data_IF_914020170782
#
_entry.id   IF_914020170782
#
_cell.length_a   1.000
_cell.length_b   1.000
_cell.length_c   1.000
_cell.angle_alpha   90.00
_cell.angle_beta   90.00
_cell.angle_gamma   90.00
#
_symmetry.space_group_name_H-M   'P 1'
#
loop_
_entity.id
_entity.type
_entity.pdbx_description
1 polymer ?
#
# COMPACT_ATOMS: atom_id res chain seq x y z
N UNK A 1 -14.17 -5.27 -30.09
CA UNK A 1 -13.42 -5.17 -28.87
C UNK A 1 -13.71 -3.35 -28.30
N UNK A 2 -12.61 -2.69 -29.22
CA UNK A 2 -13.34 -1.46 -28.62
C UNK A 2 -15.15 -1.48 -28.53
N UNK A 3 -15.68 -1.64 -29.41
CA UNK A 3 -17.08 -1.89 -29.08
C UNK A 3 -17.94 -2.03 -27.46
N UNK A 4 -16.89 -3.34 -27.11
CA UNK A 4 -17.22 -3.98 -25.81
C UNK A 4 -16.68 -3.43 -24.44
N UNK A 5 -15.55 -2.23 -25.11
CA UNK A 5 -14.91 -1.35 -23.48
C UNK A 5 -15.78 -0.01 -23.74
N UNK A 6 -16.15 -0.04 -24.91
CA UNK A 6 -16.85 1.32 -24.86
C UNK A 6 -18.82 0.74 -24.71
N UNK A 7 -19.34 0.18 -24.23
CA UNK A 7 -20.27 -0.44 -23.91
C UNK A 7 -21.13 0.06 -22.71
N UNK A 8 -22.50 0.55 -22.77
CA UNK A 8 -22.72 1.37 -21.46
C UNK A 8 -22.26 0.83 -20.18
N UNK A 9 -22.49 -0.90 -20.29
CA UNK A 9 -22.37 -1.50 -18.80
C UNK A 9 -21.03 -1.65 -18.46
N UNK A 10 -19.90 -1.45 -19.56
CA UNK A 10 -18.71 -1.56 -18.95
C UNK A 10 -17.95 -0.03 -17.92
N UNK A 11 -18.50 0.83 -19.21
CA UNK A 11 -18.44 1.99 -18.96
C UNK A 11 -19.11 2.49 -17.81
N UNK A 12 -20.14 2.53 -17.45
CA UNK A 12 -20.68 2.41 -15.88
C UNK A 12 -19.95 1.85 -14.98
N UNK A 13 -19.47 0.58 -14.56
CA UNK A 13 -18.67 -0.29 -13.76
C UNK A 13 -17.27 0.83 -13.62
N UNK A 14 -16.37 1.41 -14.24
CA UNK A 14 -15.93 2.25 -14.51
C UNK A 14 -15.70 3.65 -13.92
N UNK A 15 -17.43 3.99 -14.38
CA UNK A 15 -17.75 5.50 -13.41
C UNK A 15 -18.04 4.91 -12.05
N UNK A 16 -18.45 3.85 -11.45
CA UNK A 16 -18.76 4.19 -10.12
C UNK A 16 -17.58 3.44 -9.56
N UNK A 17 -16.36 3.06 -9.88
CA UNK A 17 -14.72 2.45 -9.69
C UNK A 17 -14.45 4.25 -9.57
N UNK A 18 -14.14 4.92 -11.05
CA UNK A 18 -13.62 6.01 -10.30
C UNK A 18 -13.93 7.15 -9.63
N UNK A 19 -15.26 6.93 -9.40
CA UNK A 19 -15.98 8.07 -8.44
C UNK A 19 -15.39 7.74 -7.14
N UNK A 20 -15.72 6.01 -7.02
CA UNK A 20 -15.35 5.52 -5.32
C UNK A 20 -14.12 5.50 -5.29
N UNK A 21 -12.92 5.98 -5.53
CA UNK A 21 -11.91 6.12 -5.77
C UNK A 21 -11.53 7.62 -5.16
N UNK A 22 -12.84 8.71 -5.39
CA UNK A 22 -12.23 10.21 -4.59
C UNK A 22 -10.62 10.65 -5.20
N UNK A 23 -10.32 10.29 -6.12
CA UNK A 23 -9.11 10.91 -6.51
C UNK A 23 -8.96 12.10 -6.84
N UNK A 24 -7.79 13.40 -6.81
CA UNK A 24 -8.04 14.49 -7.51
C UNK A 24 -8.20 14.94 -8.63
N UNK A 25 -8.76 15.71 -9.56
CA UNK A 25 -8.70 16.26 -10.41
C UNK A 25 -7.03 16.23 -11.69
N UNK A 26 -7.40 15.67 -13.06
CA UNK A 26 -6.06 16.20 -13.41
C UNK A 26 -5.58 17.54 -13.86
N UNK A 27 -5.38 17.69 -15.25
CA UNK A 27 -5.07 19.10 -15.78
C UNK A 27 -6.15 19.89 -16.05
N UNK A 28 -6.99 19.23 -16.37
CA UNK A 28 -8.76 20.01 -16.55
C UNK A 28 -9.28 20.52 -15.33
N UNK A 29 -8.66 20.24 -14.07
CA UNK A 29 -9.47 20.28 -13.35
C UNK A 29 -10.59 19.65 -12.35
N UNK A 30 -11.35 18.92 -13.45
CA UNK A 30 -12.75 18.03 -13.50
C UNK A 30 -12.36 17.21 -11.88
N UNK A 31 -13.56 16.90 -11.27
CA UNK A 31 -13.70 16.38 -10.15
C UNK A 31 -14.22 14.88 -10.40
N UNK A 32 -13.85 14.36 -9.55
CA UNK A 32 -14.53 12.74 -9.90
C UNK A 32 -16.17 12.78 -9.66
N UNK A 33 -16.74 13.42 -9.36
CA UNK A 33 -18.09 13.83 -8.89
C UNK A 33 -18.77 14.87 -10.04
N UNK A 34 -18.10 15.24 -10.76
CA UNK A 34 -18.95 15.86 -12.17
C UNK A 34 -18.50 15.20 -13.09
N UNK A 35 -17.74 13.60 -13.22
CA UNK A 35 -18.16 12.58 -14.43
C UNK A 35 -19.41 12.27 -14.62
N UNK A 36 -19.93 11.89 -13.40
CA UNK A 36 -21.60 12.25 -13.51
C UNK A 36 -22.31 12.72 -15.31
N UNK A 37 -22.13 13.72 -14.70
CA UNK A 37 -22.96 14.83 -15.29
C UNK A 37 -21.97 15.27 -16.45
N UNK A 38 -21.10 14.79 -16.76
CA UNK A 38 -20.23 15.14 -17.99
C UNK A 38 -20.47 13.86 -19.16
N UNK A 39 -20.97 12.97 -18.73
CA UNK A 39 -21.39 11.77 -19.49
C UNK A 39 -22.74 12.00 -19.35
N UNK A 40 -23.44 12.43 -18.93
CA UNK A 40 -25.00 12.59 -18.95
C UNK A 40 -25.09 13.37 -20.67
N UNK A 41 -24.04 14.91 -21.12
CA UNK A 41 -23.90 15.51 -22.19
C UNK A 41 -23.19 15.00 -23.23
N UNK A 42 -22.08 14.28 -22.72
CA UNK A 42 -20.90 14.07 -23.60
C UNK A 42 -20.53 12.58 -23.77
N UNK A 43 -21.55 11.75 -23.74
CA UNK A 43 -21.32 10.23 -24.03
C UNK A 43 -21.18 10.06 -25.67
N UNK A 44 -21.91 10.15 -26.01
CA UNK A 44 -21.99 9.75 -27.63
C UNK A 44 -20.97 10.68 -28.11
N UNK A 45 -20.82 12.04 -28.50
CA UNK A 45 -19.50 12.77 -28.78
C UNK A 45 -17.94 12.18 -28.33
N UNK A 46 -18.13 11.64 -27.22
CA UNK A 46 -16.49 11.08 -26.73
C UNK A 46 -16.67 9.14 -27.20
N UNK A 47 -17.81 8.87 -27.62
CA UNK A 47 -17.92 7.37 -28.12
C UNK A 47 -17.60 7.80 -29.48
N UNK A 48 -18.14 8.44 -30.15
CA UNK A 48 -17.85 8.86 -31.53
C UNK A 48 -16.02 9.65 -32.11
N UNK A 49 -15.88 10.42 -31.14
CA UNK A 49 -14.43 10.52 -30.95
C UNK A 49 -13.25 9.45 -30.66
N UNK A 50 -13.62 8.33 -29.83
CA UNK A 50 -12.87 7.38 -29.84
C UNK A 50 -12.86 6.30 -30.61
N UNK A 51 -14.30 5.97 -31.25
CA UNK A 51 -14.44 5.10 -32.72
C UNK A 51 -13.96 5.59 -34.36
N UNK A 52 -13.82 6.78 -34.51
CA UNK A 52 -13.21 7.43 -35.38
C UNK A 52 -12.05 7.43 -35.33
N UNK A 53 -11.24 7.48 -34.02
CA UNK A 53 -9.74 7.34 -33.74
C UNK A 53 -9.22 9.06 -33.28
N UNK A 54 -10.18 10.04 -33.30
CA UNK A 54 -9.96 11.27 -33.04
C UNK A 54 -9.42 11.45 -31.70
N UNK A 55 -10.04 11.07 -30.76
CA UNK A 55 -9.41 11.16 -29.29
C UNK A 55 -7.91 11.17 -28.77
N UNK A 56 -8.08 12.10 -28.27
CA UNK A 56 -6.70 12.48 -27.64
C UNK A 56 -6.50 12.76 -26.53
N UNK A 57 -5.60 11.61 -25.51
CA UNK A 57 -5.73 11.69 -24.39
C UNK A 57 -4.82 13.09 -24.12
N UNK A 58 -5.34 13.50 -22.50
CA UNK A 58 -4.61 14.54 -22.00
C UNK A 58 -3.23 14.37 -21.50
N UNK A 59 -2.50 15.70 -21.59
CA UNK A 59 -1.33 15.40 -20.23
C UNK A 59 -1.76 15.29 -18.95
N UNK A 60 -0.97 14.30 -18.43
CA UNK A 60 -0.94 14.11 -16.77
C UNK A 60 -0.39 14.90 -15.97
N UNK A 61 -1.33 15.36 -14.90
CA UNK A 61 -0.70 16.62 -14.06
C UNK A 61 0.31 15.98 -13.29
N UNK A 62 1.88 16.41 -12.70
CA UNK A 62 2.76 15.93 -12.47
C UNK A 62 2.71 16.20 -10.94
N UNK A 63 2.61 15.55 -9.82
CA UNK A 63 2.70 15.09 -8.58
C UNK A 63 3.52 14.72 -7.45
N UNK A 64 4.36 15.47 -7.08
CA UNK A 64 5.75 14.89 -6.07
C UNK A 64 5.40 14.54 -5.08
N UNK A 65 5.08 13.61 -4.60
CA UNK A 65 4.68 12.86 -3.04
C UNK A 65 5.89 12.23 -2.86
N UNK A 66 6.39 12.61 -1.26
CA UNK A 66 7.15 12.49 -0.01
C UNK A 66 7.53 10.88 0.29
N UNK A 67 8.27 10.53 -0.14
CA UNK A 67 9.14 8.54 0.64
C UNK A 67 8.97 8.99 1.36
N UNK A 68 8.52 7.65 2.28
CA UNK A 68 8.83 7.43 3.71
C UNK A 68 10.36 7.22 4.11
N UNK A 69 11.42 6.66 3.03
CA UNK A 69 12.58 6.70 3.86
C UNK A 69 13.63 7.86 2.82
N UNK A 70 12.68 9.03 2.29
CA UNK A 70 13.24 10.41 2.03
C UNK A 70 13.52 9.91 0.28
N UNK A 71 13.40 11.01 -0.56
CA UNK A 71 13.38 11.61 -1.49
C UNK A 71 11.80 11.03 -2.02
N UNK A 72 11.34 11.45 -3.02
CA UNK A 72 9.89 11.91 -3.81
C UNK A 72 9.84 11.01 -4.83
N UNK A 73 8.43 10.61 -4.53
CA UNK A 73 7.63 9.64 -5.98
C UNK A 73 7.07 10.61 -6.43
N UNK A 74 7.56 10.52 -8.00
CA UNK A 74 6.53 11.42 -9.30
C UNK A 74 5.46 10.36 -9.34
N UNK A 75 4.27 10.55 -9.21
CA UNK A 75 2.64 10.64 -10.08
C UNK A 75 2.33 11.29 -11.09
N UNK A 76 1.92 10.65 -12.09
CA UNK A 76 0.94 10.94 -12.81
C UNK A 76 -0.14 10.89 -13.03
N UNK A 77 -1.13 12.29 -12.52
CA UNK A 77 -2.66 12.64 -12.33
C UNK A 77 -3.57 12.31 -13.35
N UNK A 78 -3.80 11.51 -14.60
CA UNK A 78 -4.81 11.45 -15.46
C UNK A 78 -5.90 12.69 -15.43
N UNK A 79 -6.22 12.63 -16.36
CA UNK A 79 -8.04 13.55 -16.42
C UNK A 79 -8.84 12.63 -15.92
N UNK A 80 -9.78 12.85 -15.29
CA UNK A 80 -10.91 12.04 -14.71
C UNK A 80 -11.58 11.33 -16.12
N UNK A 81 -11.73 12.24 -17.40
CA UNK A 81 -12.22 11.64 -18.37
C UNK A 81 -11.34 10.35 -19.05
N UNK A 82 -10.06 10.77 -19.04
CA UNK A 82 -9.01 9.34 -19.45
C UNK A 82 -8.90 8.35 -18.20
N UNK A 83 -8.98 8.58 -16.77
CA UNK A 83 -9.53 7.36 -15.93
C UNK A 83 -10.49 6.88 -16.04
N UNK A 84 -12.10 7.61 -16.67
CA UNK A 84 -12.73 6.30 -17.00
C UNK A 84 -12.63 5.50 -18.14
N UNK A 85 -12.15 6.13 -18.92
CA UNK A 85 -11.62 5.61 -20.23
C UNK A 85 -10.43 3.93 -19.79
N UNK A 86 -9.28 4.65 -18.88
CA UNK A 86 -8.29 3.41 -18.78
C UNK A 86 -9.12 2.02 -17.88
N UNK A 87 -9.67 3.05 -16.98
CA UNK A 87 -10.25 2.04 -15.79
C UNK A 87 -11.32 1.00 -16.45
N UNK A 88 -12.47 1.41 -17.82
CA UNK A 88 -12.78 0.56 -18.88
C UNK A 88 -11.77 -0.21 -19.37
N UNK A 89 -10.69 -0.03 -20.05
CA UNK A 89 -9.73 -0.90 -20.74
C UNK A 89 -9.30 -1.73 -19.64
N UNK A 90 -9.07 -1.30 -18.92
CA UNK A 90 -8.44 -2.44 -17.73
C UNK A 90 -9.31 -3.44 -16.78
N UNK A 91 -10.72 -2.82 -16.72
CA UNK A 91 -11.63 -4.06 -16.31
C UNK A 91 -11.87 -4.96 -17.49
N UNK A 92 -12.01 -4.37 -18.63
CA UNK A 92 -12.13 -5.22 -19.87
C UNK A 92 -11.11 -6.47 -20.13
N UNK A 93 -9.97 -6.05 -20.35
CA UNK A 93 -8.69 -6.98 -20.42
C UNK A 93 -8.07 -7.63 -19.49
N UNK A 94 -8.55 -7.26 -18.05
CA UNK A 94 -8.16 -8.43 -16.81
C UNK A 94 -8.55 -9.58 -16.72
N UNK A 95 -9.62 -9.84 -17.31
CA UNK A 95 -10.18 -11.50 -16.48
C UNK A 95 -9.35 -11.75 -18.14
N UNK A 96 -9.19 -11.39 -19.17
CA UNK A 96 -8.07 -12.49 -20.50
C UNK A 96 -7.13 -12.58 -20.43
N UNK A 97 -5.86 -11.38 -19.45
CA UNK A 97 -4.87 -11.83 -19.08
C UNK A 97 -4.83 -12.82 -17.39
N UNK A 98 -5.77 -12.52 -16.75
CA UNK A 98 -6.06 -13.05 -15.46
C UNK A 98 -5.41 -14.68 -15.57
N UNK A 99 -6.17 -15.16 -16.57
CA UNK A 99 -5.84 -16.50 -16.96
C UNK A 99 -4.33 -17.06 -17.41
N UNK A 100 -3.69 -16.82 -17.53
CA UNK A 100 -2.20 -16.60 -18.04
C UNK A 100 -1.06 -16.08 -17.38
N UNK A 101 -2.01 -15.39 -15.93
CA UNK A 101 -0.82 -14.88 -15.50
C UNK A 101 -0.29 -15.80 -14.13
N UNK A 102 0.80 -15.89 -14.14
CA UNK A 102 1.55 -17.08 -13.02
C UNK A 102 1.22 -17.24 -11.68
N UNK A 103 0.65 -18.35 -11.41
CA UNK A 103 0.33 -18.23 -9.91
C UNK A 103 1.29 -17.35 -8.79
N UNK A 104 2.07 -16.93 -8.69
CA UNK A 104 3.03 -16.45 -8.04
C UNK A 104 3.03 -15.41 -7.84
N UNK A 105 2.46 -14.57 -8.87
CA UNK A 105 2.42 -13.18 -8.95
C UNK A 105 0.89 -12.97 -8.13
N UNK A 106 0.98 -11.88 -7.15
CA UNK A 106 0.04 -11.49 -6.13
C UNK A 106 -0.33 -10.36 -6.61
N UNK A 107 0.42 -9.30 -7.14
CA UNK A 107 0.09 -7.27 -6.71
C UNK A 107 -0.94 -7.12 -8.47
N UNK A 108 -1.85 -6.04 -7.32
CA UNK A 108 -2.46 -5.56 -8.53
C UNK A 108 -3.62 -6.52 -9.65
N UNK A 109 -4.25 -8.01 -8.72
CA UNK A 109 -4.42 -8.59 -9.85
C UNK A 109 -5.78 -8.99 -8.93
N UNK A 110 -7.14 -8.98 -9.30
CA UNK A 110 -8.53 -9.61 -8.38
C UNK A 110 -8.43 -10.84 -7.74
N UNK A 111 -8.30 -10.78 -6.68
CA UNK A 111 -8.54 -12.20 -5.60
C UNK A 111 -7.44 -12.45 -5.23
N UNK A 112 -6.39 -11.49 -5.44
CA UNK A 112 -5.31 -11.54 -5.25
C UNK A 112 -4.71 -10.75 -4.03
N UNK A 113 -3.82 -11.10 -2.73
CA UNK A 113 -3.39 -10.27 -1.61
C UNK A 113 -1.87 -10.32 -1.26
N UNK A 114 -1.95 -9.36 -0.64
CA UNK A 114 -0.27 -9.24 0.33
C UNK A 114 -0.10 -10.94 1.03
N UNK A 115 -1.38 -10.91 1.96
CA UNK A 115 -1.48 -11.83 2.77
C UNK A 115 -0.66 -13.57 1.67
N UNK A 116 -1.83 -13.78 1.25
CA UNK A 116 -1.59 -14.61 0.26
C UNK A 116 0.02 -15.06 -0.34
N UNK A 117 0.72 -13.78 -0.68
CA UNK A 117 2.04 -13.60 -1.09
C UNK A 117 2.88 -13.90 0.06
N UNK A 118 2.48 -13.30 1.36
CA UNK A 118 3.71 -13.79 2.48
C UNK A 118 3.47 -15.31 2.47
N UNK A 119 2.08 -15.95 3.06
CA UNK A 119 2.20 -17.17 3.28
C UNK A 119 2.61 -18.25 1.96
N UNK A 120 2.59 -17.82 0.95
CA UNK A 120 3.33 -18.46 -0.09
C UNK A 120 4.68 -18.69 0.04
N UNK A 121 5.79 -17.49 0.43
CA UNK A 121 7.21 -17.01 0.65
C UNK A 121 7.28 -17.95 2.15
N UNK A 122 6.44 -18.12 3.12
CA UNK A 122 6.69 -18.86 4.19
C UNK A 122 6.46 -20.59 3.88
N UNK A 123 5.54 -21.18 3.19
CA UNK A 123 5.67 -22.13 2.50
C UNK A 123 7.19 -22.67 2.24
N UNK A 124 7.56 -21.74 1.31
CA UNK A 124 8.65 -21.65 0.30
C UNK A 124 10.02 -21.92 1.59
N UNK A 125 10.02 -21.39 2.32
CA UNK A 125 10.90 -21.25 3.55
C UNK A 125 11.23 -22.79 4.53
N UNK A 126 9.87 -23.26 4.71
CA UNK A 126 8.94 -24.59 5.50
C UNK A 126 9.56 -25.65 4.52
N UNK A 127 10.12 -25.29 3.12
CA UNK A 127 10.04 -26.59 2.43
C UNK A 127 11.93 -26.76 2.16
N UNK A 128 12.57 -25.75 2.82
CA UNK A 128 13.88 -25.91 3.25
C UNK A 128 14.71 -24.43 2.26
N UNK A 129 14.09 -23.88 1.31
CA UNK A 129 14.66 -22.76 0.54
C UNK A 129 14.82 -22.01 1.17
N UNK A 130 15.94 -21.51 2.54
CA UNK A 130 16.70 -20.77 3.20
C UNK A 130 17.38 -19.51 2.43
N UNK A 131 17.32 -19.42 1.81
CA UNK A 131 18.04 -18.26 0.78
C UNK A 131 17.44 -17.55 -0.17
N UNK A 132 17.02 -16.04 0.41
CA UNK A 132 15.64 -15.24 -0.80
C UNK A 132 17.13 -14.25 -1.11
N UNK A 133 16.51 -14.12 -2.69
CA UNK A 133 17.23 -13.14 -3.23
C UNK A 133 16.02 -11.77 -3.51
N UNK A 134 15.95 -10.71 -3.06
CA UNK A 134 15.54 -9.57 -2.90
C UNK A 134 15.80 -9.25 -4.39
N UNK A 135 14.97 -8.99 -5.39
CA UNK A 135 14.91 -7.74 -6.56
C UNK A 135 14.82 -7.04 -6.65
N UNK A 136 15.04 -5.91 -7.10
CA UNK A 136 14.53 -4.35 -6.79
C UNK A 136 15.04 -3.86 -8.35
N UNK A 137 13.78 -3.68 -9.22
CA UNK A 137 13.86 -2.64 -10.50
C UNK A 137 14.29 -1.00 -10.23
N UNK A 138 14.88 -0.94 -11.07
CA UNK A 138 14.70 0.85 -11.25
C UNK A 138 13.99 1.47 -12.12
N UNK A 139 13.22 2.22 -11.21
CA UNK A 139 12.10 3.02 -12.09
C UNK A 139 11.42 2.36 -13.03
N UNK A 140 11.41 1.28 -12.21
CA UNK A 140 10.38 0.17 -13.23
C UNK A 140 9.20 0.72 -14.10
N UNK A 141 8.36 1.48 -13.56
CA UNK A 141 7.20 2.20 -14.21
C UNK A 141 7.62 3.72 -14.95
N UNK A 142 8.71 3.62 -14.95
CA UNK A 142 9.38 4.95 -15.59
C UNK A 142 10.05 4.61 -16.71
N UNK A 143 10.69 3.47 -17.16
CA UNK A 143 11.41 2.15 -18.09
C UNK A 143 10.85 1.70 -18.84
N UNK A 144 9.55 1.25 -18.83
CA UNK A 144 9.00 0.66 -19.33
C UNK A 144 9.11 0.80 -20.71
N UNK A 145 9.45 -0.17 -22.13
CA UNK A 145 9.36 -0.05 -23.13
C UNK A 145 8.15 -0.08 -24.22
N UNK A 146 7.65 0.87 -24.83
CA UNK A 146 6.59 1.13 -25.22
C UNK A 146 6.13 0.19 -26.24
N UNK A 147 7.40 -0.25 -27.25
CA UNK A 147 7.12 -1.00 -28.46
C UNK A 147 7.07 -2.40 -28.07
N UNK A 148 7.81 -2.79 -27.12
CA UNK A 148 7.85 -4.29 -25.96
C UNK A 148 7.02 -4.78 -25.68
N UNK A 149 6.05 -4.13 -24.85
CA UNK A 149 4.74 -3.81 -24.15
C UNK A 149 3.59 -3.52 -25.29
N UNK A 150 3.71 -2.79 -26.34
CA UNK A 150 2.61 -2.61 -27.19
C UNK A 150 3.20 -4.51 -28.12
N UNK A 151 4.13 -4.98 -28.26
CA UNK A 151 4.11 -6.12 -28.98
C UNK A 151 3.55 -7.48 -27.94
N UNK A 152 3.67 -7.37 -26.83
CA UNK A 152 3.06 -8.01 -25.61
C UNK A 152 1.37 -8.44 -25.98
N UNK A 153 0.65 -7.23 -25.98
CA UNK A 153 -0.63 -6.90 -25.73
C UNK A 153 -1.02 -7.34 -27.31
N UNK A 154 -0.61 -7.19 -28.65
CA UNK A 154 -0.77 -7.76 -30.19
C UNK A 154 -0.49 -8.78 -29.85
N UNK A 155 0.14 -9.72 -29.12
CA UNK A 155 -0.62 -11.20 -29.16
C UNK A 155 -2.10 -11.76 -28.75
N UNK A 156 -2.77 -10.81 -27.77
CA UNK A 156 -3.81 -10.94 -26.94
C UNK A 156 -4.91 -9.76 -27.47
N UNK A 157 -4.60 -8.90 -28.08
CA UNK A 157 -5.40 -8.07 -28.53
C UNK A 157 -5.45 -7.71 -30.35
N UNK A 158 -6.50 -8.04 -30.86
CA UNK A 158 -6.58 -7.82 -32.17
C UNK A 158 -6.83 -6.82 -33.26
N UNK A 159 -7.72 -6.09 -32.43
CA UNK A 159 -8.34 -4.80 -32.43
C UNK A 159 -7.62 -3.36 -32.61
N UNK A 160 -6.71 -3.02 -33.64
CA UNK A 160 -6.01 -1.89 -33.72
C UNK A 160 -6.20 -0.70 -33.06
N UNK A 161 -7.77 -0.25 -33.04
CA UNK A 161 -7.82 0.55 -32.61
C UNK A 161 -7.69 1.01 -31.09
N UNK A 162 -8.18 -0.50 -30.23
CA UNK A 162 -8.03 -0.27 -29.01
C UNK A 162 -6.31 -0.57 -29.01
N UNK A 163 -5.74 -1.31 -29.30
CA UNK A 163 -4.10 -0.69 -29.41
C UNK A 163 -3.38 0.39 -29.08
N UNK A 164 -4.37 1.29 -30.44
CA UNK A 164 -3.66 2.41 -30.71
C UNK A 164 -4.23 3.35 -29.66
N UNK A 165 -5.27 3.56 -28.93
CA UNK A 165 -6.00 4.06 -27.53
C UNK A 165 -4.28 3.84 -26.58
N UNK A 166 -4.60 3.10 -26.60
CA UNK A 166 -3.22 2.44 -25.30
C UNK A 166 -1.91 3.07 -25.76
N UNK A 167 -1.61 2.95 -26.61
CA UNK A 167 -0.26 3.51 -27.14
C UNK A 167 -0.51 5.10 -26.99
N UNK A 168 -1.71 5.81 -27.51
CA UNK A 168 -2.26 7.24 -27.16
C UNK A 168 -1.96 7.32 -25.29
N UNK A 169 -2.55 6.30 -24.55
CA UNK A 169 -2.18 7.00 -23.40
C UNK A 169 -1.03 6.70 -22.49
N UNK A 170 0.26 5.53 -23.15
CA UNK A 170 1.39 5.48 -23.09
C UNK A 170 2.32 6.72 -23.17
N UNK A 171 1.58 7.31 -24.54
CA UNK A 171 2.36 8.76 -24.71
C UNK A 171 2.30 9.81 -24.22
N UNK A 172 0.68 9.89 -23.96
CA UNK A 172 0.07 11.15 -23.14
C UNK A 172 1.65 11.90 -22.17
N UNK A 173 1.52 12.43 -22.47
CA UNK A 173 2.75 13.64 -22.10
C UNK A 173 2.58 14.16 -20.43
N UNK A 174 3.66 14.71 -19.73
CA UNK A 174 3.55 14.82 -18.23
C UNK A 174 3.14 16.64 -18.34
N UNK A 175 2.09 17.29 -17.38
CA UNK A 175 2.31 18.07 -17.72
C UNK A 175 3.02 19.07 -16.24
N UNK A 176 3.97 19.54 -16.37
CA UNK A 176 5.29 20.03 -15.31
C UNK A 176 5.18 21.92 -15.60
N UNK A 177 4.41 22.72 -14.87
CA UNK A 177 4.78 24.13 -14.84
C UNK A 177 4.44 24.57 -16.15
N UNK A 178 2.76 23.97 -16.64
CA UNK A 178 2.93 24.62 -17.69
C UNK A 178 2.89 24.02 -19.20
N UNK A 179 4.40 23.33 -19.11
CA UNK A 179 4.97 23.03 -20.29
C UNK A 179 5.04 20.79 -20.21
N UNK A 180 4.51 20.88 -21.20
CA UNK A 180 3.73 19.58 -22.12
C UNK A 180 5.60 18.28 -21.79
N UNK A 181 5.77 17.90 -20.96
CA UNK A 181 6.92 16.71 -21.67
C UNK A 181 6.46 15.53 -22.34
N UNK A 182 6.75 15.99 -23.58
CA UNK A 182 6.26 13.74 -24.32
C UNK A 182 7.22 12.68 -23.58
N UNK A 183 6.26 11.47 -23.55
CA UNK A 183 6.58 10.21 -23.37
C UNK A 183 7.43 9.36 -24.39
N UNK A 184 8.94 8.74 -24.45
CA UNK A 184 8.98 7.86 -25.20
C UNK A 184 9.24 6.34 -24.37
N UNK A 185 8.94 6.34 -23.23
CA UNK A 185 8.94 4.96 -22.66
C UNK A 185 8.33 5.29 -20.85
N UNK A 186 8.22 4.75 -20.46
CA UNK A 186 7.38 4.15 -19.04
C UNK A 186 5.54 4.40 -18.75
N UNK A 187 5.16 3.77 -18.02
CA UNK A 187 3.76 4.15 -17.98
C UNK A 187 3.46 5.33 -16.97
N UNK A 188 2.67 6.08 -16.35
CA UNK A 188 2.14 7.18 -15.83
C UNK A 188 2.18 6.32 -14.33
N UNK A 189 2.68 6.45 -13.52
CA UNK A 189 2.44 6.04 -11.85
C UNK A 189 0.95 6.90 -11.62
N UNK A 190 -0.54 5.96 -11.54
CA UNK A 190 -1.35 6.70 -10.46
C UNK A 190 -2.49 6.67 -11.56
N UNK A 191 -2.28 6.07 -12.80
CA UNK A 191 -3.39 5.33 -14.03
C UNK A 191 -3.79 4.79 -13.80
N UNK A 192 -5.12 3.83 -13.95
CA UNK A 192 -6.07 2.49 -14.00
C UNK A 192 -5.31 1.77 -14.51
N UNK A 193 -4.99 2.02 -15.45
CA UNK A 193 -4.33 0.93 -16.47
C UNK A 193 -2.88 0.69 -16.31
N UNK A 194 -2.12 1.17 -15.49
CA UNK A 194 -0.60 0.74 -15.23
C UNK A 194 -0.61 -0.43 -14.66
N UNK A 195 -0.92 -0.50 -13.35
CA UNK A 195 -0.87 -1.65 -13.18
C UNK A 195 -0.82 -3.11 -13.79
N UNK A 196 -2.28 -2.95 -14.72
CA UNK A 196 -2.70 -4.48 -15.48
C UNK A 196 -1.14 -4.13 -16.58
N UNK A 197 -0.91 -3.28 -17.40
CA UNK A 197 0.33 -3.41 -17.80
C UNK A 197 1.75 -3.71 -16.86
N UNK A 198 1.65 -3.13 -16.05
CA UNK A 198 2.97 -3.72 -15.28
C UNK A 198 3.05 -5.27 -15.38
N UNK A 199 1.62 -5.77 -14.81
CA UNK A 199 1.76 -7.24 -14.89
C UNK A 199 2.12 -8.23 -16.55
N UNK A 200 1.45 -7.11 -17.36
CA UNK A 200 1.81 -7.70 -18.60
C UNK A 200 3.79 -7.86 -19.00
N UNK A 201 3.78 -6.78 -18.95
CA UNK A 201 5.25 -6.60 -19.09
C UNK A 201 5.90 -8.00 -18.15
N UNK A 202 5.45 -7.94 -16.90
CA UNK A 202 6.52 -8.48 -16.40
C UNK A 202 5.96 -10.08 -16.03
N UNK A 203 4.75 -10.38 -16.61
CA UNK A 203 5.13 -12.11 -16.69
C UNK A 203 5.63 -12.33 -17.59
N UNK A 204 6.27 -11.81 -18.73
CA UNK A 204 7.64 -12.81 -18.86
C UNK A 204 8.81 -13.14 -18.34
N UNK A 205 9.07 -11.78 -17.08
CA UNK A 205 9.61 -12.80 -15.72
C UNK A 205 9.19 -13.84 -15.61
N UNK A 206 8.20 -13.47 -15.03
CA UNK A 206 7.18 -15.21 -14.28
C UNK A 206 7.33 -16.25 -15.06
N UNK A 207 7.34 -16.51 -16.56
CA UNK A 207 7.40 -17.48 -16.95
C UNK A 207 8.74 -17.84 -16.96
N UNK A 208 9.63 -17.09 -17.18
CA UNK A 208 11.07 -17.51 -17.02
C UNK A 208 11.59 -18.17 -15.63
N UNK A 209 11.06 -17.57 -14.68
CA UNK A 209 11.23 -18.27 -13.48
C UNK A 209 10.44 -19.23 -13.30
N UNK A 210 9.29 -19.41 -13.72
CA UNK A 210 8.54 -21.00 -13.71
C UNK A 210 9.61 -22.11 -14.46
N UNK A 211 10.21 -21.22 -15.95
CA UNK A 211 10.65 -22.33 -17.05
C UNK A 211 11.90 -22.54 -16.47
N UNK A 212 12.73 -21.50 -15.59
CA UNK A 212 13.67 -22.56 -14.98
C UNK A 212 13.56 -23.72 -13.17
N UNK A 213 12.15 -23.78 -13.35
CA UNK A 213 11.82 -24.21 -11.98
C UNK A 213 11.90 -23.28 -10.40
N UNK A 214 11.88 -22.08 -10.51
CA UNK A 214 12.64 -21.29 -9.47
C UNK A 214 11.18 -21.21 -8.48
N UNK A 215 11.58 -21.19 -7.15
CA UNK A 215 10.35 -20.95 -6.34
C UNK A 215 10.52 -19.34 -6.43
N UNK A 216 9.29 -18.43 -6.32
CA UNK A 216 9.25 -17.11 -6.16
C UNK A 216 8.16 -16.78 -5.70
N UNK A 217 8.03 -15.40 -5.04
CA UNK A 217 6.88 -14.26 -4.92
C UNK A 217 7.26 -12.94 -5.96
N UNK A 218 5.90 -13.13 -6.58
CA UNK A 218 6.11 -11.39 -7.22
C UNK A 218 4.88 -10.62 -6.44
N UNK A 219 5.29 -9.09 -6.34
CA UNK A 219 3.98 -8.24 -5.98
C UNK A 219 4.46 -7.20 -6.50
N UNK A 220 3.40 -6.73 -7.66
CA UNK A 220 4.05 -6.06 -8.79
C UNK A 220 5.51 -5.49 -9.31
N UNK A 221 6.43 -4.71 -9.09
CA UNK A 221 7.39 -4.91 -9.15
C UNK A 221 8.58 -5.82 -7.83
N UNK A 222 8.31 -5.81 -7.20
CA UNK A 222 8.78 -6.63 -6.13
C UNK A 222 8.76 -7.87 -5.75
N UNK A 223 9.85 -8.36 -6.69
CA UNK A 223 10.39 -10.30 -6.81
C UNK A 223 11.29 -10.84 -5.53
N UNK A 224 10.31 -11.94 -4.48
CA UNK A 224 11.56 -12.81 -4.23
C UNK A 224 11.55 -14.09 -4.57
N UNK A 225 12.94 -14.58 -4.49
CA UNK A 225 13.27 -15.83 -5.23
C UNK A 225 13.73 -16.32 -3.61
N UNK A 226 13.62 -17.79 -3.91
CA UNK A 226 13.86 -18.40 -3.18
C UNK A 226 14.73 -20.00 -3.18
N UNK A 227 16.15 -20.15 -2.61
CA UNK A 227 16.44 -21.28 -3.15
C UNK A 227 17.45 -21.94 -1.56
N UNK A 228 18.40 -23.19 -1.78
CA UNK A 228 18.39 -23.90 -0.48
C UNK A 228 19.94 -23.64 -0.57
N UNK A 229 20.81 -23.07 -1.52
CA UNK A 229 22.21 -22.46 -0.92
C UNK A 229 22.52 -21.42 -1.36
N UNK A 230 23.82 -20.34 -0.78
CA UNK A 230 24.34 -19.45 -1.22
C UNK A 230 24.82 -19.46 -2.49
N UNK A 231 25.55 -20.53 -3.00
CA UNK A 231 26.07 -20.79 -4.31
C UNK A 231 25.21 -20.85 -5.23
N UNK A 232 23.52 -21.70 -4.72
CA UNK A 232 22.81 -20.98 -5.64
C UNK A 232 21.85 -20.28 -6.29
N UNK A 233 21.67 -18.89 -4.75
CA UNK A 233 21.11 -18.18 -4.81
C UNK A 233 21.69 -16.95 -5.86
N UNK A 234 23.36 -16.82 -5.62
CA UNK A 234 24.28 -16.10 -6.45
C UNK A 234 24.20 -15.94 -7.60
N UNK A 235 23.72 -17.58 -8.23
CA UNK A 235 23.92 -17.95 -9.55
C UNK A 235 22.56 -17.91 -10.11
N UNK A 236 21.83 -17.56 -9.71
CA UNK A 236 20.00 -17.15 -9.82
C UNK A 236 20.02 -16.18 -9.79
N UNK A 237 20.46 -15.36 -8.96
CA UNK A 237 20.60 -13.36 -8.77
C UNK A 237 21.16 -13.05 -10.27
N UNK A 238 21.86 -13.43 -10.65
CA UNK A 238 23.16 -13.24 -11.87
C UNK A 238 22.87 -13.60 -13.00
N UNK A 239 21.94 -14.69 -13.06
CA UNK A 239 21.50 -15.08 -14.37
C UNK A 239 20.04 -14.48 -14.57
N UNK A 240 19.58 -14.18 -13.36
CA UNK A 240 18.05 -13.37 -13.85
C UNK A 240 18.29 -12.18 -13.97
N UNK A 241 18.98 -11.17 -13.45
CA UNK A 241 19.63 -9.88 -13.64
C UNK A 241 20.15 -9.69 -14.90
N UNK A 242 20.88 -11.11 -15.60
CA UNK A 242 20.95 -10.83 -17.27
C UNK A 242 19.95 -10.98 -17.90
N UNK A 243 18.69 -11.79 -17.86
CA UNK A 243 18.01 -11.96 -18.41
C UNK A 243 17.04 -10.55 -18.19
N UNK A 244 16.91 -10.01 -17.32
CA UNK A 244 16.32 -8.69 -17.19
C UNK A 244 16.71 -7.62 -17.69
N UNK A 245 17.86 -7.31 -17.92
CA UNK A 245 19.02 -6.20 -18.57
C UNK A 245 18.74 -6.77 -20.02
N UNK A 246 19.11 -8.17 -20.20
CA UNK A 246 19.34 -8.15 -21.98
C UNK A 246 17.95 -8.67 -22.46
N UNK A 247 17.31 -9.12 -22.24
CA UNK A 247 15.82 -9.54 -22.59
C UNK A 247 14.73 -8.97 -22.43
N UNK A 248 14.18 -8.50 -21.19
CA UNK A 248 12.89 -7.27 -21.12
C UNK A 248 13.45 -5.95 -20.79
N UNK A 249 15.14 -5.46 -20.78
CA UNK A 249 15.53 -4.31 -21.37
C UNK A 249 15.03 -3.35 -20.22
N UNK A 250 14.79 -4.01 -18.91
CA UNK A 250 14.90 -3.14 -17.56
C UNK A 250 16.11 -3.33 -16.98
N UNK A 251 16.40 -2.23 -15.87
CA UNK A 251 17.23 -1.91 -15.14
C UNK A 251 17.39 -2.75 -13.45
N UNK A 252 17.81 -3.44 -13.21
CA UNK A 252 17.74 -4.00 -11.90
C UNK A 252 18.58 -2.95 -10.58
N UNK A 253 18.42 -2.70 -9.66
CA UNK A 253 18.56 -2.10 -8.82
C UNK A 253 19.70 -2.58 -7.79
N UNK A 254 21.10 -2.53 -8.80
CA UNK A 254 22.24 -3.51 -7.56
C UNK A 254 22.24 -2.95 -6.06
N UNK A 255 22.14 -1.60 -5.39
CA UNK A 255 22.58 -1.45 -4.58
C UNK A 255 21.37 -2.13 -3.09
N UNK A 256 19.94 -2.26 -4.46
CA UNK A 256 18.97 -2.76 -3.53
C UNK A 256 18.65 -4.37 -3.40
N UNK A 257 19.25 -5.04 -4.34
CA UNK A 257 19.11 -6.68 -5.09
C UNK A 257 19.80 -6.99 -4.14
N UNK A 258 19.70 -7.81 -3.41
CA UNK A 258 20.26 -9.14 -2.43
C UNK A 258 20.44 -9.87 -2.02
N UNK A 259 20.93 -10.72 -1.79
CA UNK A 259 20.84 -11.70 -1.09
C UNK A 259 20.78 -12.01 0.23
N UNK A 260 19.69 -12.72 1.08
CA UNK A 260 19.89 -12.43 2.00
C UNK A 260 19.42 -13.89 2.99
N UNK A 261 19.68 -14.50 4.19
CA UNK A 261 18.88 -15.05 4.94
C UNK A 261 17.60 -14.52 5.07
N UNK A 262 16.65 -15.62 5.83
CA UNK A 262 14.61 -14.63 5.99
C UNK A 262 14.98 -14.01 6.65
N UNK A 263 15.55 -13.92 7.92
CA UNK A 263 15.83 -13.46 9.20
C UNK A 263 15.91 -11.87 8.68
N UNK A 264 16.94 -11.48 7.95
CA UNK A 264 17.20 -10.40 7.52
C UNK A 264 15.98 -9.86 5.95
N UNK A 265 15.50 -10.60 5.30
CA UNK A 265 14.97 -10.43 4.06
C UNK A 265 13.33 -9.72 4.81
N UNK A 266 12.62 -8.77 3.91
CA UNK A 266 11.39 -7.87 3.77
C UNK A 266 10.59 -8.50 2.82
N UNK A 267 9.76 -8.75 2.85
CA UNK A 267 8.67 -8.98 1.89
C UNK A 267 7.14 -8.21 2.36
N UNK A 268 6.91 -7.12 1.89
CA UNK A 268 5.32 -6.42 1.93
C UNK A 268 5.20 -5.59 3.12
N UNK A 269 6.32 -6.06 4.28
CA UNK A 269 6.06 -5.02 5.32
C UNK A 269 6.57 -6.13 6.52
N UNK A 270 6.51 -7.63 5.89
CA UNK A 270 6.94 -8.53 6.96
C UNK A 270 8.29 -9.10 6.85
N UNK A 271 8.72 -9.70 8.05
CA UNK A 271 9.79 -10.42 7.87
C UNK A 271 9.58 -11.99 8.22
N UNK A 272 10.82 -12.74 8.37
CA UNK A 272 10.43 -14.03 8.95
C UNK A 272 11.74 -14.36 10.13
N UNK A 273 11.18 -15.19 11.03
CA UNK A 273 12.12 -16.35 11.66
C UNK A 273 11.63 -17.63 11.75
N UNK A 274 12.75 -18.16 12.94
CA UNK A 274 12.70 -19.44 13.17
C UNK A 274 12.31 -19.80 14.58
N UNK A 275 11.02 -20.51 14.95
CA UNK A 275 10.96 -20.82 16.13
C UNK A 275 10.16 -22.08 16.60
N UNK A 276 10.39 -22.99 17.14
CA UNK A 276 10.35 -24.08 17.27
C UNK A 276 10.84 -25.26 15.92
N UNK A 277 11.68 -24.90 15.66
CA UNK A 277 11.95 -25.59 14.24
C UNK A 277 11.32 -24.96 12.82
N UNK A 278 10.19 -24.22 13.35
CA UNK A 278 9.46 -23.73 11.93
C UNK A 278 9.37 -22.64 11.51
N UNK A 279 8.71 -22.06 10.06
CA UNK A 279 9.56 -20.69 10.11
C UNK A 279 8.22 -19.63 10.04
N UNK A 280 8.22 -18.67 11.27
CA UNK A 280 6.99 -18.02 11.65
C UNK A 280 7.12 -16.27 10.81
N UNK A 281 6.07 -15.82 10.63
CA UNK A 281 5.63 -14.49 10.22
C UNK A 281 5.74 -13.33 11.14
N UNK A 282 7.01 -12.74 10.89
CA UNK A 282 6.69 -11.36 12.16
C UNK A 282 6.34 -10.12 11.01
N UNK A 283 6.54 -9.27 12.27
CA UNK A 283 6.35 -7.61 11.87
C UNK A 283 7.89 -7.15 11.23
N UNK A 284 8.34 -7.03 10.16
CA UNK A 284 9.71 -6.02 10.18
C UNK A 284 9.42 -5.04 10.82
N UNK A 285 10.92 -4.57 11.57
CA UNK A 285 10.93 -3.42 12.31
C UNK A 285 10.97 -2.26 11.86
N UNK A 286 10.85 -1.85 10.57
CA UNK A 286 11.10 -0.44 9.39
C UNK A 286 9.26 -0.47 10.03
N UNK A 287 8.14 -1.22 9.54
CA UNK A 287 7.04 -1.69 9.74
C UNK A 287 6.15 -1.26 10.93
N UNK A 288 7.09 -1.39 12.18
CA UNK A 288 6.85 -0.93 13.83
C UNK A 288 7.13 0.22 13.80
N UNK A 289 8.58 0.69 13.52
CA UNK A 289 9.09 2.51 13.16
C UNK A 289 8.03 3.40 13.06
N UNK A 290 7.68 2.78 11.95
CA UNK A 290 6.54 3.38 10.71
C UNK A 290 5.11 3.90 11.88
N UNK A 291 4.57 2.79 12.35
CA UNK A 291 3.62 2.82 13.27
C UNK A 291 3.54 3.72 14.34
N UNK A 292 4.64 3.50 14.95
CA UNK A 292 5.40 4.55 16.23
C UNK A 292 5.73 5.69 16.10
N UNK A 293 5.76 6.35 14.59
CA UNK A 293 5.89 7.43 14.57
C UNK A 293 4.83 8.28 13.77
N UNK A 294 3.84 7.78 13.22
CA UNK A 294 2.52 8.00 12.70
C UNK A 294 1.69 7.83 14.28
N UNK A 295 1.59 7.35 15.33
CA UNK A 295 1.06 7.19 16.26
C UNK A 295 1.44 8.15 17.03
N UNK A 296 2.77 8.54 17.17
CA UNK A 296 3.11 9.50 17.94
C UNK A 296 2.80 11.14 17.34
N UNK A 297 2.95 11.58 15.37
CA UNK A 297 2.43 12.99 15.14
C UNK A 297 1.01 12.43 15.79
N UNK A 298 -0.15 11.56 15.27
CA UNK A 298 -1.41 11.78 16.45
C UNK A 298 -1.59 12.18 17.70
N UNK A 299 -0.77 11.73 18.28
CA UNK A 299 -0.65 11.82 19.76
C UNK A 299 0.12 13.38 20.21
N UNK A 300 0.67 14.02 19.39
CA UNK A 300 1.25 15.45 19.72
C UNK A 300 0.69 15.80 20.80
N UNK A 301 1.00 16.37 22.03
CA UNK A 301 0.43 17.29 22.93
C UNK A 301 -0.01 18.76 22.62
N UNK A 302 0.46 19.14 21.44
CA UNK A 302 0.97 20.54 20.73
C UNK A 302 0.41 20.64 19.55
N UNK A 303 -0.39 19.54 18.86
CA UNK A 303 -1.28 20.02 17.86
C UNK A 303 -2.42 20.69 17.42
N UNK A 304 -2.99 20.77 19.09
CA UNK A 304 -4.42 21.60 18.93
C UNK A 304 -5.59 20.99 18.68
N UNK A 305 -5.27 19.22 18.74
CA UNK A 305 -6.61 18.30 19.04
C UNK A 305 -6.63 18.01 20.44
N UNK A 306 -8.14 17.74 20.82
CA UNK A 306 -8.62 17.25 21.80
C UNK A 306 -8.22 15.72 21.82
N UNK A 307 -8.18 14.99 22.47
CA UNK A 307 -7.57 13.50 23.31
C UNK A 307 -8.99 13.09 22.72
N UNK A 308 -10.23 13.34 22.61
CA UNK A 308 -10.95 12.25 21.98
C UNK A 308 -11.10 12.22 20.37
N UNK A 309 -10.56 13.52 19.40
CA UNK A 309 -10.20 13.37 18.18
C UNK A 309 -8.93 12.67 17.77
N UNK A 310 -7.96 12.56 19.06
CA UNK A 310 -6.72 11.91 18.70
C UNK A 310 -7.19 10.47 18.90
N UNK A 311 -8.02 9.88 19.89
CA UNK A 311 -8.44 8.56 19.24
C UNK A 311 -9.41 8.10 18.35
N UNK A 312 -10.49 9.32 18.15
CA UNK A 312 -10.51 8.63 16.32
C UNK A 312 -9.49 8.41 15.82
N UNK A 313 -8.60 9.42 15.24
CA UNK A 313 -7.74 9.24 14.42
C UNK A 313 -6.85 7.79 14.55
N UNK A 314 -6.71 7.72 16.07
CA UNK A 314 -5.71 6.24 16.69
C UNK A 314 -6.79 5.16 16.40
N UNK A 315 -7.89 4.89 16.27
CA UNK A 315 -9.12 3.87 15.69
C UNK A 315 -8.55 3.37 14.49
N UNK A 316 -8.98 4.31 13.51
CA UNK A 316 -8.76 4.41 12.31
C UNK A 316 -7.23 3.50 11.42
N UNK A 317 -6.30 4.29 12.27
CA UNK A 317 -4.78 4.01 11.95
C UNK A 317 -4.59 2.24 12.67
N UNK A 318 -5.05 2.57 13.80
CA UNK A 318 -5.11 0.87 14.25
C UNK A 318 -5.93 -0.48 13.97
N UNK A 319 -7.18 -0.07 13.68
CA UNK A 319 -7.72 -1.18 12.89
C UNK A 319 -7.23 -1.15 11.36
N UNK A 320 -6.70 -0.11 10.85
CA UNK A 320 -6.17 -0.97 8.94
C UNK A 320 -4.88 -1.35 9.33
N UNK A 321 -3.94 -1.03 10.46
CA UNK A 321 -2.59 -1.58 10.81
C UNK A 321 -2.67 -3.00 10.89
N UNK A 322 -3.58 -3.19 11.82
CA UNK A 322 -3.83 -4.48 12.47
C UNK A 322 -4.44 -5.78 11.46
N UNK A 323 -5.51 -5.27 10.71
CA UNK A 323 -5.50 -6.31 9.86
C UNK A 323 -5.12 -6.44 8.84
N UNK A 324 -4.12 -5.38 8.46
CA UNK A 324 -3.18 -6.19 7.54
C UNK A 324 -2.08 -7.17 8.51
N UNK A 325 -1.67 -7.17 9.30
CA UNK A 325 -0.64 -7.31 10.24
C UNK A 325 -1.07 -8.49 10.74
N UNK A 326 -2.44 -9.21 10.73
CA UNK A 326 -3.03 -10.23 11.52
C UNK A 326 -2.23 -10.95 11.23
N UNK A 327 -1.78 -11.78 9.89
CA UNK A 327 -0.96 -13.37 9.58
C UNK A 327 0.28 -13.31 10.76
N UNK A 328 0.73 -11.67 11.26
CA UNK A 328 2.13 -12.34 12.04
C UNK A 328 1.95 -12.60 13.19
N UNK A 329 3.17 -12.91 13.64
CA UNK A 329 2.97 -13.43 15.18
C UNK A 329 2.95 -12.33 15.93
N UNK A 330 2.47 -11.57 16.39
CA UNK A 330 2.95 -10.31 16.90
C UNK A 330 2.19 -9.92 18.25
N UNK A 331 1.99 -10.83 19.01
CA UNK A 331 1.39 -10.23 20.53
C UNK A 331 2.01 -9.59 21.12
N UNK A 332 3.13 -9.45 21.52
CA UNK A 332 3.61 -9.03 22.49
C UNK A 332 4.26 -7.18 21.82
N UNK A 333 4.07 -7.58 20.39
CA UNK A 333 4.76 -5.98 19.60
C UNK A 333 3.18 -5.27 19.73
N UNK A 334 1.88 -5.75 19.76
CA UNK A 334 0.73 -5.15 19.98
C UNK A 334 0.80 -4.58 21.15
N UNK A 335 1.04 -5.68 22.13
CA UNK A 335 0.89 -4.94 23.86
C UNK A 335 1.84 -3.90 24.07
N UNK A 336 2.83 -4.05 22.97
CA UNK A 336 4.41 -3.17 23.59
C UNK A 336 3.53 -1.36 23.09
N UNK A 337 3.08 -1.78 21.58
CA UNK A 337 2.24 -0.74 21.14
C UNK A 337 1.23 0.08 21.73
N UNK A 338 0.60 -0.44 21.89
CA UNK A 338 -0.60 0.18 23.22
C UNK A 338 -0.25 0.62 24.30
N UNK A 339 0.87 0.07 24.89
CA UNK A 339 1.64 0.47 26.29
C UNK A 339 2.08 2.06 26.35
N UNK A 340 2.78 2.12 25.04
CA UNK A 340 3.54 3.07 24.02
C UNK A 340 2.18 4.56 23.79
N UNK A 341 1.21 4.17 23.53
CA UNK A 341 0.31 5.03 23.10
C UNK A 341 -0.22 5.34 24.41
N UNK A 342 -0.88 4.39 25.60
CA UNK A 342 -1.79 5.07 26.50
C UNK A 342 -0.95 5.92 27.26
N UNK A 343 0.62 5.81 27.34
CA UNK A 343 1.22 7.00 28.31
C UNK A 343 1.16 8.34 26.94
N UNK A 344 1.03 8.22 26.09
CA UNK A 344 1.15 9.08 25.22
C UNK A 344 -0.17 10.03 25.40
N UNK A 345 -1.41 9.19 25.52
CA UNK A 345 -2.51 9.41 25.60
C UNK A 345 -3.15 10.14 27.04
N UNK A 346 -2.16 9.83 28.09
CA UNK A 346 -2.23 10.08 29.87
C UNK A 346 -1.35 11.58 29.49
N UNK A 347 -0.22 11.44 28.85
CA UNK A 347 0.46 13.21 28.70
C UNK A 347 -0.73 14.39 27.90
N UNK A 348 -1.44 13.91 27.02
CA UNK A 348 -2.26 14.58 26.05
C UNK A 348 -3.69 15.15 27.46
N UNK A 349 -3.81 14.22 27.72
CA UNK A 349 -5.32 14.49 29.11
C UNK A 349 -4.82 15.19 29.93
N UNK A 350 -3.52 14.82 30.78
CA UNK A 350 -2.79 15.98 31.23
C UNK A 350 -2.42 17.13 31.35
N UNK A 351 -2.24 17.11 29.78
CA UNK A 351 -1.66 18.68 29.10
C UNK A 351 -3.44 19.52 29.16
N UNK A 352 -4.52 18.82 28.88
CA UNK A 352 -6.05 19.11 28.74
C UNK A 352 -6.59 19.67 30.11
N UNK A 353 -6.01 19.07 31.73
CA UNK A 353 -6.12 19.33 32.72
C UNK A 353 -5.34 20.50 33.02
N UNK A 354 -5.28 21.51 32.28
CA UNK A 354 -4.06 22.09 32.64
C UNK A 354 -3.90 22.53 33.84
N UNK A 355 -4.54 23.46 35.06
CA UNK A 355 -4.29 24.22 36.38
C UNK A 355 -5.02 22.55 37.23
N UNK A 356 -4.19 23.29 38.58
CA UNK A 356 -3.94 22.21 39.51
C UNK A 356 -5.43 21.56 39.97
N UNK A 357 -6.40 22.72 40.11
CA UNK A 357 -7.71 22.74 40.22
C UNK A 357 -8.85 22.08 39.37
N UNK A 358 -8.17 21.80 37.94
CA UNK A 358 -9.13 21.30 37.39
C UNK A 358 -8.59 19.90 37.09
N UNK A 359 -7.42 19.62 37.49
CA UNK A 359 -6.34 17.86 37.75
C UNK A 359 -7.21 17.06 38.88
N UNK A 360 -7.22 18.26 39.82
CA UNK A 360 -7.65 17.45 41.27
C UNK A 360 -9.26 16.79 41.24
N UNK A 361 -9.96 18.13 40.47
CA UNK A 361 -11.37 17.66 40.15
C UNK A 361 -11.84 16.15 39.36
N UNK A 362 -10.83 16.56 38.21
CA UNK A 362 -10.81 15.02 37.67
C UNK A 362 -10.12 13.57 38.27
N UNK A 363 -9.27 13.98 38.74
CA UNK A 363 -8.84 12.58 39.40
C UNK A 363 -9.56 12.26 40.86
N UNK A 364 -10.43 13.20 41.33
CA UNK A 364 -11.22 12.30 42.58
C UNK A 364 -12.71 12.06 41.48
N UNK A 365 -12.99 13.17 40.10
CA UNK A 365 -13.82 11.71 39.40
C UNK A 365 -13.70 11.17 38.92
N UNK A 366 -12.36 10.41 39.02
CA UNK A 366 -12.35 9.04 38.72
C UNK A 366 -11.83 8.11 39.52
N UNK A 367 -12.34 8.21 40.66
CA UNK A 367 -12.08 7.60 41.84
C UNK A 367 -10.69 7.64 42.43
N UNK A 368 -9.90 8.81 42.35
CA UNK A 368 -8.88 8.92 43.67
C UNK A 368 -9.08 9.67 44.36
N UNK A 369 -8.80 8.69 45.99
CA UNK A 369 -8.71 9.16 46.56
C UNK A 369 -8.24 10.72 47.00
N UNK A 370 -8.76 11.51 48.01
CA UNK A 370 -8.88 13.12 48.13
C UNK A 370 -7.66 13.80 48.87
N UNK A 371 -6.68 12.69 49.77
CA UNK A 371 -5.48 12.95 49.52
C UNK A 371 -4.32 13.04 48.70
N UNK A 372 -4.90 12.27 47.98
CA UNK A 372 -3.80 11.36 46.97
C UNK A 372 -3.92 12.88 45.57
N UNK A 373 -5.46 12.71 45.54
CA UNK A 373 -5.84 13.64 43.99
C UNK A 373 -5.29 15.15 44.69
N UNK A 374 -4.79 15.63 45.71
CA UNK A 374 -4.79 16.91 46.19
C UNK A 374 -2.89 17.11 45.97
N UNK A 375 -2.32 15.93 46.41
CA UNK A 375 -0.77 16.03 45.98
C UNK A 375 -0.56 16.11 45.13
N UNK A 376 -0.80 15.14 44.01
CA UNK A 376 -0.55 14.71 42.81
C UNK A 376 -1.18 16.36 41.48
N UNK A 377 -2.23 16.22 42.07
CA UNK A 377 -2.48 17.77 41.32
C UNK A 377 -2.10 18.84 41.09
N UNK A 378 -0.83 19.05 42.26
CA UNK A 378 0.17 20.47 42.49
C UNK A 378 1.43 19.68 42.16
N UNK A 379 1.51 18.36 41.48
CA UNK A 379 3.32 17.73 40.79
C UNK A 379 3.70 18.44 39.73
N UNK A 380 5.06 19.43 40.30
CA UNK A 380 5.46 20.02 39.30
C UNK A 380 6.22 19.12 38.47
N UNK A 381 6.55 17.53 38.33
CA UNK A 381 7.23 16.69 37.21
C UNK A 381 6.66 16.91 36.20
N UNK A 382 7.71 16.80 34.90
CA UNK A 382 7.12 16.75 33.67
C UNK A 382 6.40 15.70 33.60
N UNK A 383 5.57 16.11 32.33
CA UNK A 383 4.58 15.44 31.52
C UNK A 383 5.08 13.85 31.66
N UNK A 384 5.89 13.53 31.14
CA UNK A 384 6.34 11.97 30.83
C UNK A 384 6.37 11.46 32.03
N UNK A 385 6.91 11.76 33.07
CA UNK A 385 7.11 11.58 34.51
C UNK A 385 5.64 11.16 34.86
N UNK A 386 4.76 12.37 35.22
CA UNK A 386 3.31 12.04 35.86
C UNK A 386 2.83 11.11 34.76
N UNK A 387 2.74 10.77 33.26
CA UNK A 387 2.25 9.62 32.85
C UNK A 387 2.49 8.64 32.66
N UNK A 388 3.48 8.15 33.79
CA UNK A 388 4.13 7.25 34.74
C UNK A 388 3.82 6.83 36.16
N UNK A 389 3.29 7.19 36.52
CA UNK A 389 2.99 7.46 38.03
C UNK A 389 1.79 6.96 38.31
N UNK A 390 1.90 6.16 39.06
CA UNK A 390 0.93 5.09 39.64
C UNK A 390 -0.69 5.45 39.59
N UNK A 391 -0.75 6.79 39.79
CA UNK A 391 -2.25 7.40 40.17
C UNK A 391 -2.64 7.81 38.47
N UNK A 392 -1.64 7.97 37.71
CA UNK A 392 -2.58 8.85 36.61
C UNK A 392 -2.66 7.27 35.79
N UNK A 393 -1.90 5.87 36.04
CA UNK A 393 -2.13 4.56 35.55
C UNK A 393 -3.26 3.92 36.45
N UNK A 394 -3.54 4.43 36.98
CA UNK A 394 -4.75 3.76 38.25
C UNK A 394 -5.97 4.61 37.50
N UNK A 395 -5.79 6.12 37.66
CA UNK A 395 -7.09 7.51 37.51
C UNK A 395 -7.89 6.79 35.62
N UNK A 396 -6.63 7.21 34.20
CA UNK A 396 -6.95 6.69 33.29
C UNK A 396 -6.11 5.07 32.82
N UNK A 397 -6.54 4.37 33.33
CA UNK A 397 -6.33 2.81 33.02
C UNK A 397 -7.14 2.46 31.52
N UNK A 398 -6.70 0.83 31.45
CA UNK A 398 -7.54 0.42 30.49
C UNK A 398 -9.07 0.24 30.42
N UNK A 399 -9.90 0.47 31.47
CA UNK A 399 -11.00 0.53 30.83
C UNK A 399 -11.29 1.55 30.62
N UNK A 400 -10.67 2.87 31.64
CA UNK A 400 -10.82 4.34 31.10
C UNK A 400 -10.98 4.16 29.38
N UNK A 401 -9.55 3.97 28.89
CA UNK A 401 -9.57 4.40 27.23
C UNK A 401 -10.33 3.44 26.84
N UNK A 402 -10.94 2.73 26.81
CA UNK A 402 -11.76 1.82 26.57
C UNK A 402 -13.56 2.63 26.01
N UNK A 403 -13.46 2.63 27.52
CA UNK A 403 -15.03 3.72 27.45
C UNK A 403 -14.86 4.79 26.55
N UNK A 404 -13.70 5.42 26.61
CA UNK A 404 -13.39 6.71 25.74
C UNK A 404 -13.19 5.99 23.86
N UNK A 405 -13.18 4.77 23.77
CA UNK A 405 -13.00 4.21 22.09
C UNK A 405 -12.06 3.91 21.65
N UNK A 406 -11.19 3.94 22.78
CA UNK A 406 -9.34 3.19 22.68
C UNK A 406 -9.40 1.60 22.63
N UNK A 407 -10.23 0.87 21.92
CA UNK A 407 -9.55 -0.93 22.26
C UNK A 407 -8.15 -1.18 21.89
N UNK A 408 -7.18 -0.68 21.34
CA UNK A 408 -5.50 -0.39 21.13
C UNK A 408 -5.04 -1.81 20.04
N UNK A 409 -3.93 -1.61 19.68
CA UNK A 409 -3.40 -3.03 18.71
C UNK A 409 -3.75 -4.42 19.27
N UNK A 410 -3.63 -4.56 20.79
CA UNK A 410 -3.82 -5.86 21.09
C UNK A 410 -5.15 -6.53 21.17
N UNK A 411 -6.45 -5.84 21.69
CA UNK A 411 -7.43 -5.97 21.89
C UNK A 411 -7.75 -6.12 20.45
N UNK A 412 -7.63 -5.42 19.05
CA UNK A 412 -8.00 -5.52 17.98
C UNK A 412 -7.55 -7.13 17.54
N UNK A 413 -6.44 -7.11 17.65
CA UNK A 413 -5.16 -8.37 16.95
C UNK A 413 -5.98 -9.78 17.48
N UNK A 414 -6.09 -9.64 18.63
CA UNK A 414 -7.10 -10.91 19.33
C UNK A 414 -8.09 -11.29 19.19
N UNK A 415 -9.29 -10.16 18.43
CA UNK A 415 -10.58 -10.16 18.17
C UNK A 415 -10.37 -10.83 16.88
N UNK A 416 -8.84 -10.52 16.05
CA UNK A 416 -9.40 -10.70 14.16
C UNK A 416 -8.49 -11.94 14.67
N UNK A 417 -8.07 -12.78 15.41
CA UNK A 417 -6.76 -13.90 15.15
C UNK A 417 -8.00 -14.99 15.86
N UNK A 418 -9.01 -14.67 17.22
CA UNK A 418 -10.15 -15.81 16.98
C UNK A 418 -11.36 -15.70 15.92
N UNK A 419 -11.27 -15.01 15.15
CA UNK A 419 -12.35 -15.17 14.09
C UNK A 419 -11.37 -16.12 13.15
N UNK A 420 -10.38 -16.06 12.93
CA UNK A 420 -9.46 -16.67 11.73
C UNK A 420 -9.68 -18.45 12.53
N UNK A 421 -9.68 -18.37 13.65
CA UNK A 421 -9.13 -20.09 14.41
C UNK A 421 -10.79 -20.49 14.14
N UNK A 422 -11.71 -19.38 14.02
CA UNK A 422 -13.06 -20.52 14.46
C UNK A 422 -13.91 -20.24 13.23
N UNK A 423 -13.04 -20.33 11.61
CA UNK A 423 -13.50 -20.44 10.35
C UNK A 423 -12.87 -21.59 9.80
N UNK A 424 -11.61 -22.67 10.63
CA UNK A 424 -11.28 -23.58 10.48
C UNK A 424 -11.00 -24.87 11.87
#
# INVERSE_FOLDING_TARGET
>A
MLEEILDRRNLEKALKAVISNKGSGGVDGMQTDELRDYLTHHYQVLKQEISEGNYRPSPVRKVLIPKAQGGTRMLGIPTVKDRLLQQAIAQWLSPKYEEHFSKNSYGFRPNRNAHQAVLQAQQYLQSGKTKVIELDLEKFFDTVNHDRLMHSLNKMISDSRTLQLIRLYLRAGMMEEGMVNQRQEGTPQGSPLSPLLSNIVLDELDKELEKRGHSYVRYADDCSIYVSSKKAANRVCAGITEYIETKLKLKVNAAKTKVSYPTGSTLLGFSFYKYKGKWEIRIAEKSIERIKAKCKLITQRSNGKSTKEKISQLKQVVVGWVNYFVIARAKSVMEKLDEGIRTRLRICKWNEWKRPKARRRNLLRLGINKSKAYQWSNSSKGFCRIAHSPILCSALNNAYWSMQGYQGFYQHYHNRTKLQTSLF
#
